data_IF_664021884724
#
_entry.id   IF_664021884724
#
_cell.length_a   1.000
_cell.length_b   1.000
_cell.length_c   1.000
_cell.angle_alpha   90.00
_cell.angle_beta   90.00
_cell.angle_gamma   90.00
#
_symmetry.space_group_name_H-M   'P 1'
#
loop_
_entity.id
_entity.type
_entity.pdbx_description
1 polymer ?
#
# COMPACT_ATOMS: atom_id res chain seq x y z
N UNK A 1 -18.15 1.33 2.47
CA UNK A 1 -18.07 0.67 1.56
C UNK A 1 -18.82 -0.89 2.37
N UNK A 2 -18.45 -1.29 3.50
CA UNK A 2 -18.34 -2.54 4.06
C UNK A 2 -19.22 -2.08 5.24
N UNK A 3 -20.40 -2.64 5.64
CA UNK A 3 -21.49 -2.46 6.22
C UNK A 3 -21.46 -3.82 7.61
N UNK A 4 -22.76 -3.59 8.38
CA UNK A 4 -23.06 -5.03 9.24
C UNK A 4 -23.32 -6.28 7.89
N UNK A 5 -23.08 -7.58 8.77
CA UNK A 5 -23.22 -8.21 7.75
C UNK A 5 -22.31 -8.65 6.80
N UNK A 6 -21.40 -8.16 6.18
CA UNK A 6 -19.96 -7.41 5.76
C UNK A 6 -19.21 -8.50 6.46
N UNK A 7 -17.71 -9.25 6.06
CA UNK A 7 -16.62 -9.83 6.51
C UNK A 7 -15.25 -8.57 5.92
N UNK A 8 -14.58 -8.00 6.86
CA UNK A 8 -13.33 -7.79 6.36
C UNK A 8 -12.38 -8.58 6.38
N UNK A 9 -11.32 -8.61 5.37
CA UNK A 9 -9.88 -9.70 5.47
C UNK A 9 -8.82 -8.56 5.22
N UNK A 10 -8.59 -8.80 6.46
CA UNK A 10 -7.17 -7.84 6.47
C UNK A 10 -5.68 -8.39 6.63
N UNK A 11 -4.94 -7.90 5.89
CA UNK A 11 -3.46 -8.30 6.40
C UNK A 11 -2.87 -7.72 7.48
N UNK A 12 -2.09 -8.82 8.00
CA UNK A 12 -1.83 -8.39 9.16
C UNK A 12 -0.67 -7.16 9.78
N UNK A 13 -0.07 -6.78 8.82
CA UNK A 13 0.79 -5.54 8.15
C UNK A 13 0.43 -4.54 7.81
N UNK A 14 -0.79 -4.02 7.52
CA UNK A 14 -2.28 -2.84 6.77
C UNK A 14 -1.47 -1.53 7.48
N UNK A 15 -1.38 -0.59 6.72
CA UNK A 15 -1.24 0.45 7.30
C UNK A 15 -2.23 0.87 7.95
N UNK A 16 -2.04 1.83 9.26
CA UNK A 16 -2.44 1.92 10.39
C UNK A 16 -4.23 3.18 9.74
N UNK A 17 -4.17 3.95 8.80
CA UNK A 17 -5.81 3.92 7.90
C UNK A 17 -6.23 3.05 7.58
N UNK A 18 -5.77 2.29 7.22
CA UNK A 18 -6.69 0.78 6.80
C UNK A 18 -6.54 -0.19 8.19
N UNK A 19 -6.43 -0.26 8.88
CA UNK A 19 -6.81 -1.13 10.22
C UNK A 19 -7.94 0.33 10.96
N UNK A 20 -7.40 1.61 11.05
CA UNK A 20 -8.88 2.30 11.81
C UNK A 20 -9.87 2.61 10.53
N UNK A 21 -9.81 2.58 9.08
CA UNK A 21 -11.10 2.14 8.42
C UNK A 21 -12.03 1.13 8.51
N UNK A 22 -10.99 0.16 9.06
CA UNK A 22 -11.71 -1.21 9.07
C UNK A 22 -12.11 -1.14 10.67
N UNK A 23 -11.85 -0.66 11.17
CA UNK A 23 -12.50 -0.38 12.96
C UNK A 23 -14.04 0.59 13.11
N UNK A 24 -14.04 1.95 11.89
CA UNK A 24 -14.87 2.67 11.68
C UNK A 24 -15.88 1.73 10.86
N UNK A 25 -15.70 0.49 10.51
CA UNK A 25 -16.53 -0.60 9.62
C UNK A 25 -17.62 -0.88 10.64
N UNK A 26 -19.23 -1.35 10.73
CA UNK A 26 -19.61 -2.24 11.23
C UNK A 26 -19.80 -3.33 11.03
N UNK A 27 -18.50 -3.94 9.84
CA UNK A 27 -18.17 -5.24 8.96
C UNK A 27 -17.46 -6.33 10.62
N UNK A 28 -17.71 -7.39 10.32
CA UNK A 28 -17.05 -8.51 11.27
C UNK A 28 -15.53 -7.99 10.33
N UNK A 29 -14.25 -8.07 11.05
CA UNK A 29 -12.73 -7.97 11.05
C UNK A 29 -12.14 -9.20 11.36
N UNK A 30 -11.71 -9.52 10.34
CA UNK A 30 -10.89 -10.65 10.33
C UNK A 30 -9.09 -10.37 10.22
N UNK A 31 -8.03 -10.90 10.59
CA UNK A 31 -6.79 -10.69 10.22
C UNK A 31 -6.24 -11.57 10.11
N UNK A 32 -5.57 -11.70 8.13
CA UNK A 32 -4.59 -12.63 8.11
C UNK A 32 -3.56 -12.45 8.10
N UNK A 33 -2.31 -14.02 8.54
CA UNK A 33 -0.98 -13.35 8.59
C UNK A 33 -0.44 -12.95 7.41
N UNK A 34 0.26 -11.79 7.44
CA UNK A 34 1.09 -11.14 6.70
C UNK A 34 1.29 -11.98 5.47
N UNK A 35 1.00 -11.72 3.84
CA UNK A 35 1.03 -12.00 3.01
C UNK A 35 1.12 -13.69 2.65
N UNK A 36 0.06 -14.75 4.29
CA UNK A 36 0.23 -16.02 4.06
C UNK A 36 -1.18 -15.99 3.11
N UNK A 37 -1.19 -16.87 1.85
CA UNK A 37 -2.35 -17.24 1.00
C UNK A 37 -3.28 -18.38 1.66
N UNK A 38 -2.11 -19.19 2.58
CA UNK A 38 -3.19 -20.43 2.83
C UNK A 38 -3.99 -19.66 4.42
N UNK A 39 -4.13 -19.29 5.04
CA UNK A 39 -4.40 -18.92 5.76
C UNK A 39 -5.76 -17.65 5.53
N UNK A 40 -5.72 -17.03 4.44
CA UNK A 40 -6.36 -16.02 3.51
C UNK A 40 -7.46 -17.00 2.71
N UNK A 41 -7.13 -17.98 2.52
CA UNK A 41 -7.99 -19.04 1.79
C UNK A 41 -8.96 -19.24 3.24
N UNK A 42 -8.15 -19.87 4.37
CA UNK A 42 -9.00 -20.73 4.98
C UNK A 42 -10.18 -20.21 5.81
N UNK A 43 -9.72 -18.51 6.06
CA UNK A 43 -10.89 -17.68 6.55
C UNK A 43 -11.87 -17.41 5.31
N UNK A 44 -11.82 -17.50 4.22
CA UNK A 44 -12.18 -17.36 3.21
C UNK A 44 -13.65 -18.42 3.22
N UNK A 45 -13.27 -19.83 2.89
CA UNK A 45 -14.09 -21.01 3.64
C UNK A 45 -14.78 -20.93 4.54
N UNK A 46 -14.46 -20.24 5.64
CA UNK A 46 -15.08 -19.82 6.98
C UNK A 46 -16.12 -19.02 6.70
N UNK A 47 -15.88 -18.32 5.97
CA UNK A 47 -16.62 -16.94 5.63
C UNK A 47 -18.31 -17.19 4.59
N UNK A 48 -18.82 -18.69 4.88
CA UNK A 48 -20.23 -18.93 3.63
C UNK A 48 -21.17 -17.99 4.23
N UNK A 49 -21.72 -17.54 5.83
CA UNK A 49 -22.43 -16.83 6.11
C UNK A 49 -22.47 -15.05 5.49
N UNK A 50 -21.63 -14.63 5.26
CA UNK A 50 -21.57 -12.99 5.60
C UNK A 50 -21.81 -12.59 3.63
N UNK A 51 -22.52 -11.46 3.38
CA UNK A 51 -22.99 -11.40 2.45
C UNK A 51 -21.79 -10.77 1.71
N UNK A 52 -21.29 -10.17 1.71
CA UNK A 52 -19.95 -9.67 1.03
C UNK A 52 -19.21 -9.89 1.96
N UNK A 53 -17.97 -10.21 0.94
CA UNK A 53 -16.13 -10.63 1.26
C UNK A 53 -14.92 -9.47 0.71
N UNK A 54 -14.64 -9.17 1.71
CA UNK A 54 -13.44 -7.63 1.35
C UNK A 54 -12.35 -8.32 1.59
N UNK A 55 -11.12 -8.24 0.74
CA UNK A 55 -9.92 -8.74 1.00
C UNK A 55 -9.43 -7.12 0.65
N UNK A 56 -8.40 -6.69 2.11
CA UNK A 56 -7.64 -5.42 1.99
C UNK A 56 -6.13 -5.61 2.24
N UNK A 57 -5.24 -5.38 1.24
CA UNK A 57 -3.96 -5.05 1.61
C UNK A 57 -3.27 -3.77 0.98
N UNK A 58 -1.63 -3.86 1.84
CA UNK A 58 -0.72 -3.01 0.71
C UNK A 58 -0.56 -3.50 -0.10
N UNK A 59 -0.57 -2.43 -1.20
CA UNK A 59 0.51 -3.07 -2.52
C UNK A 59 1.71 -3.12 -2.01
N UNK A 60 2.33 -2.18 -1.55
CA UNK A 60 3.85 -2.19 -1.07
C UNK A 60 3.56 -1.94 0.77
N UNK A 61 4.31 -2.65 1.23
CA UNK A 61 4.02 -2.66 2.93
C UNK A 61 5.33 -2.09 3.07
N UNK A 62 5.15 -0.54 3.88
CA UNK A 62 5.59 0.50 4.13
C UNK A 62 6.84 0.22 4.77
N UNK A 63 6.90 -0.82 5.70
CA UNK A 63 7.71 -1.11 6.58
C UNK A 63 9.03 -2.49 5.65
N UNK A 64 8.43 -2.93 5.59
CA UNK A 64 9.00 -4.64 5.15
C UNK A 64 9.53 -4.10 3.23
N UNK A 65 9.32 -3.26 2.84
CA UNK A 65 9.23 -3.20 1.14
C UNK A 65 9.10 -4.25 0.28
N UNK A 66 8.38 -4.86 0.87
CA UNK A 66 7.81 -6.32 0.22
C UNK A 66 6.48 -5.68 -0.41
N UNK A 67 6.30 -6.55 -1.85
CA UNK A 67 4.72 -6.58 -2.46
C UNK A 67 4.14 -7.60 -1.94
N UNK A 68 2.61 -7.68 -1.91
CA UNK A 68 1.61 -8.26 -1.87
C UNK A 68 1.80 -9.08 -2.75
N UNK A 69 1.65 -10.64 -2.61
CA UNK A 69 1.06 -11.99 -3.87
C UNK A 69 -0.03 -10.92 -5.02
N UNK A 70 -0.50 -10.11 -5.39
CA UNK A 70 -1.62 -9.80 -5.81
C UNK A 70 -2.58 -10.63 -6.59
N UNK A 71 -1.50 -11.11 -7.67
CA UNK A 71 -1.91 -11.99 -8.80
C UNK A 71 -2.86 -13.34 -8.29
N UNK A 72 -2.23 -14.18 -6.99
CA UNK A 72 -3.04 -15.18 -5.87
C UNK A 72 -4.13 -14.44 -5.26
N UNK A 73 -3.73 -13.28 -4.42
CA UNK A 73 -5.00 -12.83 -4.00
C UNK A 73 -5.99 -12.40 -4.96
N UNK A 74 -6.29 -12.17 -5.55
CA UNK A 74 -6.92 -11.71 -6.61
C UNK A 74 -7.63 -13.02 -7.34
N UNK A 75 -7.15 -14.36 -7.79
CA UNK A 75 -7.43 -15.40 -7.84
C UNK A 75 -8.50 -16.14 -6.55
N UNK A 76 -8.12 -16.14 -5.65
CA UNK A 76 -8.83 -16.49 -4.08
C UNK A 76 -9.94 -15.63 -4.53
N UNK A 77 -10.21 -14.02 -4.41
CA UNK A 77 -10.85 -13.17 -4.54
C UNK A 77 -12.41 -13.47 -5.31
N UNK A 78 -11.56 -13.89 -6.92
CA UNK A 78 -12.34 -14.27 -7.51
C UNK A 78 -13.33 -15.89 -7.22
N UNK A 79 -12.44 -16.82 -6.60
CA UNK A 79 -13.01 -18.23 -6.11
C UNK A 79 -13.79 -18.17 -4.74
N UNK A 80 -13.83 -17.26 -4.18
CA UNK A 80 -14.67 -16.96 -3.34
C UNK A 80 -15.51 -15.58 -3.56
N UNK A 81 -15.76 -14.97 -4.56
CA UNK A 81 -16.71 -14.02 -4.29
C UNK A 81 -16.42 -12.73 -3.46
N UNK A 82 -15.18 -12.35 -3.47
CA UNK A 82 -14.18 -11.42 -2.25
C UNK A 82 -14.35 -10.61 -3.58
N UNK A 83 -14.20 -8.95 -2.88
CA UNK A 83 -14.21 -7.88 -3.43
C UNK A 83 -12.47 -7.37 -2.75
N UNK A 84 -11.67 -7.38 -3.55
CA UNK A 84 -10.39 -6.62 -3.54
C UNK A 84 -9.81 -5.11 -3.31
N UNK A 85 -9.09 -5.18 -2.02
CA UNK A 85 -9.07 -3.35 -2.27
C UNK A 85 -7.70 -3.03 -1.98
N UNK A 86 -6.64 -2.34 -2.94
CA UNK A 86 -5.49 -2.14 -2.77
C UNK A 86 -5.40 -1.14 -2.36
N UNK A 87 -4.34 -0.63 -1.17
CA UNK A 87 -4.14 0.29 -0.96
C UNK A 87 -2.26 0.58 -1.89
N UNK A 88 -2.50 1.22 -2.87
CA UNK A 88 -1.11 1.36 -3.58
C UNK A 88 -0.26 2.62 -3.17
N UNK A 89 -0.04 3.26 -2.06
CA UNK A 89 0.35 4.48 -2.04
C UNK A 89 2.02 4.45 -2.02
N UNK A 90 2.36 3.18 -1.72
CA UNK A 90 3.44 3.44 -2.10
C UNK A 90 4.36 2.67 -3.15
N UNK A 91 3.00 2.11 -4.22
CA UNK A 91 3.17 1.61 -5.95
C UNK A 91 2.88 2.76 -7.02
N UNK A 92 2.30 3.56 -6.35
CA UNK A 92 1.63 4.77 -7.50
C UNK A 92 2.86 5.55 -7.56
N UNK A 93 3.42 5.73 -8.90
CA UNK A 93 4.79 6.49 -9.39
C UNK A 93 6.30 5.92 -9.65
N UNK A 94 5.87 4.53 -8.79
CA UNK A 94 7.08 3.67 -9.03
C UNK A 94 6.97 2.26 -9.55
N UNK A 95 5.68 1.80 -9.26
CA UNK A 95 5.43 0.24 -10.02
C UNK A 95 4.62 0.78 -11.40
N UNK A 96 5.02 -0.50 -12.28
CA UNK A 96 3.85 -0.75 -13.63
C UNK A 96 4.48 0.12 -14.79
N UNK A 97 4.16 -0.34 -16.01
CA UNK A 97 4.59 0.54 -16.99
C UNK A 97 4.83 1.90 -17.45
N UNK A 98 3.10 2.06 -17.07
CA UNK A 98 2.57 4.11 -16.59
C UNK A 98 2.80 4.24 -15.22
N UNK A 99 3.66 3.39 -14.54
CA UNK A 99 3.85 4.37 -12.82
C UNK A 99 2.25 3.84 -11.97
N UNK A 100 1.13 3.21 -12.65
CA UNK A 100 -0.20 3.03 -11.88
C UNK A 100 -0.16 2.54 -10.32
N UNK A 101 1.06 1.61 -10.48
CA UNK A 101 0.97 1.06 -8.99
C UNK A 101 1.49 -0.27 -9.44
N UNK A 102 0.71 -1.19 -8.11
CA UNK A 102 0.93 -2.23 -8.06
C UNK A 102 -0.20 -3.40 -9.07
N UNK A 103 -1.03 -2.75 -8.65
CA UNK A 103 -2.25 -3.95 -9.93
C UNK A 103 -1.63 -3.63 -11.00
N UNK A 104 -1.22 -2.45 -12.19
CA UNK A 104 -0.56 -2.06 -13.20
C UNK A 104 0.41 -3.33 -13.09
N UNK A 105 1.61 -3.01 -12.14
CA UNK A 105 2.60 -4.44 -12.17
C UNK A 105 2.55 -5.68 -12.52
N UNK A 106 1.39 -6.49 -11.78
CA UNK A 106 1.10 -7.38 -12.27
C UNK A 106 0.20 -7.65 -13.45
N UNK A 107 -0.19 -6.74 -14.01
CA UNK A 107 -1.31 -6.69 -15.17
C UNK A 107 -2.67 -6.89 -14.42
N UNK A 108 -3.03 -6.61 -13.70
CA UNK A 108 -4.59 -6.74 -13.34
C UNK A 108 -5.81 -5.27 -13.78
N UNK A 109 -4.92 -4.28 -14.03
CA UNK A 109 -5.67 -2.90 -14.90
C UNK A 109 -6.96 -3.34 -15.60
N UNK A 110 -8.08 -3.05 -14.84
CA UNK A 110 -9.13 -3.04 -15.51
C UNK A 110 -10.19 -4.05 -15.60
N UNK A 111 -9.57 -4.48 -13.85
CA UNK A 111 -10.72 -5.32 -13.19
C UNK A 111 -10.93 -4.64 -12.64
N UNK A 112 -12.80 -4.59 -12.98
CA UNK A 112 -13.88 -4.00 -11.63
C UNK A 112 -13.79 -4.48 -10.29
N UNK A 113 -13.62 -5.42 -10.24
CA UNK A 113 -13.76 -5.94 -8.93
C UNK A 113 -12.69 -5.21 -8.24
N UNK A 114 -11.38 -4.99 -8.55
CA UNK A 114 -10.11 -4.40 -7.46
C UNK A 114 -10.88 -2.79 -7.54
N UNK A 115 -10.30 -2.04 -6.13
CA UNK A 115 -10.42 -1.04 -5.68
C UNK A 115 -8.95 -1.15 -5.26
N UNK A 116 -8.57 -0.26 -6.15
CA UNK A 116 -7.51 0.79 -5.70
C UNK A 116 -7.54 2.14 -4.98
N UNK A 117 -6.60 2.23 -4.13
CA UNK A 117 -6.55 3.39 -3.55
C UNK A 117 -5.34 3.86 -2.90
N UNK A 118 -4.90 5.55 -2.51
CA UNK A 118 -3.55 5.53 -2.68
C UNK A 118 -3.65 7.21 -2.09
N UNK A 119 -2.15 7.68 -2.30
CA UNK A 119 -1.80 8.95 -1.39
C UNK A 119 -1.48 10.19 -2.48
N UNK A 120 -1.74 11.47 -2.86
CA UNK A 120 -1.01 12.19 -3.12
C UNK A 120 0.11 12.95 -2.89
N UNK A 121 0.44 12.76 -1.69
CA UNK A 121 1.44 12.84 -0.56
C UNK A 121 2.63 12.10 -0.65
N UNK A 122 3.08 11.61 -1.23
CA UNK A 122 4.12 10.21 -1.93
C UNK A 122 4.57 10.75 -3.28
N UNK A 123 4.61 9.84 -4.04
CA UNK A 123 5.24 10.25 -5.13
C UNK A 123 4.45 11.41 -6.69
N UNK A 124 3.36 11.69 -5.65
CA UNK A 124 2.59 13.34 -6.30
C UNK A 124 3.06 14.31 -5.98
N UNK A 125 3.63 14.45 -4.47
CA UNK A 125 4.56 15.46 -3.76
C UNK A 125 3.52 16.71 -3.21
N UNK A 126 1.80 16.09 -2.82
CA UNK A 126 0.92 17.07 -3.00
C UNK A 126 0.60 16.87 -2.06
N UNK A 127 -0.98 17.14 -2.04
CA UNK A 127 -1.95 16.42 -0.91
C UNK A 127 -2.98 15.59 -0.95
N UNK A 128 -3.74 14.85 -0.31
CA UNK A 128 -4.72 14.09 -0.44
C UNK A 128 -5.21 12.89 -0.85
N UNK A 129 -5.81 12.08 -1.23
CA UNK A 129 -5.96 10.27 -1.92
C UNK A 129 -7.05 10.66 -2.48
N UNK A 130 -7.32 9.18 -2.94
CA UNK A 130 -7.75 8.98 -3.91
C UNK A 130 -8.16 7.60 -4.06
N UNK A 131 -9.59 7.18 -4.71
CA UNK A 131 -9.72 6.24 -5.51
C UNK A 131 -10.22 5.56 -6.57
N UNK A 132 -9.55 4.61 -7.22
CA UNK A 132 -9.55 4.71 -8.53
C UNK A 132 -10.78 3.41 -8.30
N UNK A 133 -11.62 3.34 -9.07
CA UNK A 133 -12.83 2.04 -9.18
C UNK A 133 -13.68 2.05 -10.47
N UNK A 134 -14.40 0.80 -10.14
CA UNK A 134 -15.69 1.42 -11.43
C UNK A 134 -16.34 2.31 -11.21
N UNK A 135 -16.83 2.64 -12.50
CA UNK A 135 -18.02 3.98 -12.61
C UNK A 135 -19.00 3.86 -11.27
N UNK A 136 -19.51 2.64 -11.20
CA UNK A 136 -20.98 2.58 -10.56
C UNK A 136 -20.33 3.14 -8.81
N UNK A 137 -18.85 2.19 -8.76
CA UNK A 137 -18.41 2.75 -7.22
C UNK A 137 -17.93 4.10 -6.81
N UNK A 138 -17.40 4.43 -7.91
CA UNK A 138 -17.22 6.09 -7.57
C UNK A 138 -18.13 6.47 -7.31
N UNK A 139 -19.61 6.47 -8.29
CA UNK A 139 -20.97 7.28 -8.21
C UNK A 139 -21.27 6.94 -7.00
N UNK A 140 -21.43 5.46 -6.25
CA UNK A 140 -21.96 5.31 -4.86
C UNK A 140 -20.70 6.12 -4.01
N UNK A 141 -19.22 6.48 -3.92
CA UNK A 141 -18.43 6.86 -3.15
C UNK A 141 -18.93 8.08 -3.18
N UNK A 142 -19.16 8.97 -4.49
CA UNK A 142 -19.24 10.59 -3.95
C UNK A 142 -20.85 10.85 -3.11
N UNK A 143 -21.81 9.67 -3.12
CA UNK A 143 -23.09 10.34 -2.97
C UNK A 143 -23.28 9.44 -1.58
N UNK A 144 -22.37 8.46 -1.16
CA UNK A 144 -22.58 8.13 0.08
C UNK A 144 -21.25 7.86 1.44
N UNK A 145 -20.07 8.54 0.92
CA UNK A 145 -18.71 8.55 1.49
C UNK A 145 -19.11 9.79 2.43
N UNK A 146 -19.54 9.26 3.59
CA UNK A 146 -19.33 10.70 4.78
C UNK A 146 -18.20 11.81 4.38
N UNK A 147 -16.85 10.56 4.58
CA UNK A 147 -16.01 11.74 4.80
C UNK A 147 -15.36 12.39 3.46
N UNK A 148 -15.73 12.30 2.07
CA UNK A 148 -15.58 12.87 0.99
C UNK A 148 -17.15 14.02 1.12
N UNK A 149 -18.27 13.61 1.38
CA UNK A 149 -19.56 14.47 1.48
C UNK A 149 -19.59 15.87 2.42
N UNK A 150 -18.66 15.94 3.79
CA UNK A 150 -18.66 16.50 4.56
C UNK A 150 -16.87 16.83 4.53
N UNK A 151 -16.33 16.81 3.85
CA UNK A 151 -15.13 17.43 3.72
C UNK A 151 -15.37 18.80 3.08
N UNK A 152 -14.30 20.02 3.06
CA UNK A 152 -13.79 20.93 2.55
C UNK A 152 -13.07 20.28 1.08
N UNK A 153 -13.17 20.73 0.34
CA UNK A 153 -12.49 20.40 -1.39
C UNK A 153 -11.27 20.90 -1.17
N UNK A 154 -9.99 19.86 -1.80
CA UNK A 154 -8.55 20.01 -1.75
C UNK A 154 -8.49 21.96 -2.49
N UNK A 155 -7.64 22.48 -2.22
CA UNK A 155 -6.92 23.92 -2.77
C UNK A 155 -6.86 23.81 -4.51
N UNK A 156 -7.33 24.63 -5.13
CA UNK A 156 -7.61 24.51 -6.66
C UNK A 156 -6.01 24.01 -7.27
N UNK A 157 -5.05 24.56 -6.25
CA UNK A 157 -3.64 24.77 -6.57
C UNK A 157 -2.93 23.37 -6.35
N UNK A 158 -3.68 22.99 -5.60
CA UNK A 158 -3.01 21.33 -4.54
C UNK A 158 -3.58 20.13 -6.07
N UNK A 159 -4.69 20.61 -6.66
CA UNK A 159 -5.23 19.82 -7.26
C UNK A 159 -4.43 19.87 -8.95
N UNK A 160 -4.45 21.26 -9.27
CA UNK A 160 -3.13 21.53 -10.40
C UNK A 160 -1.85 20.90 -10.19
N UNK A 161 -1.65 20.81 -9.37
CA UNK A 161 0.20 20.23 -8.92
C UNK A 161 -0.32 18.49 -9.07
N UNK A 162 -1.29 18.34 -8.53
CA UNK A 162 -1.37 16.76 -8.74
C UNK A 162 -1.56 16.45 -9.90
N UNK A 163 -2.15 16.90 -10.35
CA UNK A 163 -3.01 16.62 -12.03
C UNK A 163 -1.34 16.72 -12.71
N UNK A 164 -0.89 17.68 -13.11
CA UNK A 164 0.09 17.96 -13.85
C UNK A 164 1.04 16.56 -12.87
N UNK A 165 1.85 16.33 -11.71
CA UNK A 165 2.78 15.07 -11.44
C UNK A 165 1.84 14.04 -11.82
N UNK A 166 0.98 13.40 -11.91
CA UNK A 166 0.16 12.65 -12.57
C UNK A 166 0.82 12.04 -14.35
N UNK A 167 0.78 13.22 -14.60
CA UNK A 167 1.34 13.53 -15.95
C UNK A 167 2.64 13.44 -16.53
N UNK A 168 3.19 13.62 -15.75
CA UNK A 168 4.41 13.54 -15.72
C UNK A 168 4.77 12.17 -15.37
N UNK A 169 4.53 11.61 -14.43
CA UNK A 169 4.16 9.84 -14.07
C UNK A 169 4.09 8.71 -14.83
N UNK A 170 3.48 9.52 -15.85
CA UNK A 170 2.45 8.53 -16.83
C UNK A 170 3.52 8.95 -18.24
N UNK A 171 4.19 9.96 -18.40
CA UNK A 171 5.03 9.68 -19.83
C UNK A 171 6.79 9.62 -19.29
N UNK A 172 6.93 10.12 -17.74
CA UNK A 172 8.65 9.19 -17.72
C UNK A 172 8.71 8.53 -16.81
N UNK A 173 8.75 7.60 -17.70
CA UNK A 173 9.56 6.10 -17.46
C UNK A 173 11.07 6.04 -17.15
N UNK A 174 11.85 6.67 -17.56
CA UNK A 174 13.47 7.27 -17.24
C UNK A 174 13.51 7.17 -15.79
N UNK A 175 12.29 8.43 -14.94
CA UNK A 175 12.59 8.48 -13.63
C UNK A 175 12.12 7.13 -13.05
N UNK A 176 11.50 6.54 -13.17
CA UNK A 176 11.14 5.02 -12.64
C UNK A 176 12.19 3.94 -12.73
N UNK A 177 12.62 3.79 -13.95
CA UNK A 177 13.57 3.37 -14.14
C UNK A 177 15.09 3.21 -13.12
N UNK A 178 15.70 4.83 -13.40
CA UNK A 178 16.40 5.46 -12.18
C UNK A 178 16.55 5.38 -10.83
N UNK A 179 14.83 5.09 -10.29
CA UNK A 179 14.29 5.31 -8.98
C UNK A 179 15.03 3.42 -8.66
N UNK A 180 14.13 2.48 -9.41
CA UNK A 180 14.73 1.02 -9.31
C UNK A 180 16.27 0.82 -9.26
N UNK A 181 16.81 1.53 -10.49
CA UNK A 181 18.41 1.39 -10.84
C UNK A 181 18.95 1.64 -9.22
N UNK A 182 18.40 2.97 -8.63
CA UNK A 182 19.63 3.45 -7.83
C UNK A 182 19.17 2.50 -6.19
N UNK A 183 18.06 2.12 -6.00
CA UNK A 183 17.76 0.87 -4.95
C UNK A 183 18.46 -0.51 -5.27
N UNK A 184 18.49 -1.03 -6.66
CA UNK A 184 18.99 -1.84 -6.85
C UNK A 184 20.77 -1.64 -6.28
N UNK A 185 21.23 -0.70 -6.74
CA UNK A 185 22.65 -0.41 -6.63
C UNK A 185 23.03 0.04 -5.44
N UNK A 186 22.03 0.71 -4.17
CA UNK A 186 22.41 0.68 -2.86
C UNK A 186 22.03 -1.08 -2.13
N UNK A 187 21.05 -1.66 -2.88
CA UNK A 187 21.01 -3.23 -2.00
C UNK A 187 22.19 -3.82 -2.16
N UNK A 188 22.93 -3.57 -3.42
CA UNK A 188 23.73 -4.53 -3.70
C UNK A 188 24.90 -4.26 -3.03
N UNK A 189 25.27 -2.60 -2.56
CA UNK A 189 26.38 -2.53 -1.80
C UNK A 189 26.27 -2.66 -0.45
N UNK A 190 24.82 -2.97 0.10
CA UNK A 190 24.95 -2.74 1.62
C UNK A 190 25.16 -4.33 1.65
N UNK A 191 24.34 -5.00 0.95
CA UNK A 191 24.69 -6.81 0.95
C UNK A 191 26.40 -7.20 0.56
N UNK A 192 26.97 -6.69 -0.24
CA UNK A 192 28.41 -6.14 -0.73
C UNK A 192 29.49 -6.60 1.26
N UNK A 193 28.77 -5.46 1.59
CA UNK A 193 28.97 -5.00 3.11
C UNK A 193 28.41 -5.86 4.13
N UNK A 194 28.02 -6.82 3.96
CA UNK A 194 27.43 -7.73 5.53
C UNK A 194 26.67 -7.10 6.01
N UNK A 195 25.70 -6.60 5.29
CA UNK A 195 24.05 -5.88 5.71
C UNK A 195 23.02 -7.39 5.04
N UNK A 196 22.55 -7.74 6.37
CA UNK A 196 21.09 -8.07 6.27
C UNK A 196 20.09 -7.46 5.52
N UNK A 197 19.28 -7.86 4.74
CA UNK A 197 18.16 -7.13 3.89
C UNK A 197 17.28 -7.87 4.15
N UNK A 198 15.90 -7.09 4.27
CA UNK A 198 14.50 -8.33 3.98
C UNK A 198 14.92 -8.56 2.11
N UNK A 199 14.19 -9.34 1.86
CA UNK A 199 14.63 -9.70 -0.29
C UNK A 199 13.31 -8.96 -0.22
N UNK A 200 13.18 -8.13 -1.47
CA UNK A 200 12.35 -6.88 -2.08
C UNK A 200 12.72 -6.40 -3.18
N UNK A 201 11.64 -6.28 -4.17
CA UNK A 201 12.43 -5.82 -5.41
C UNK A 201 12.11 -4.03 -5.59
N UNK A 202 11.62 -3.41 -4.39
CA UNK A 202 10.91 -1.97 -4.40
C UNK A 202 12.06 -0.77 -4.31
N UNK A 203 12.04 0.24 -3.97
CA UNK A 203 12.58 1.46 -3.52
C UNK A 203 12.58 1.36 -2.08
N UNK A 204 11.87 0.99 -0.84
CA UNK A 204 12.17 0.95 -0.10
C UNK A 204 13.51 -0.47 0.44
N UNK A 205 14.27 0.48 1.50
CA UNK A 205 15.43 -1.04 1.87
C UNK A 205 15.20 -0.45 3.25
N UNK A 206 14.80 -1.73 3.91
CA UNK A 206 14.90 -1.67 5.70
C UNK A 206 16.27 -2.47 5.72
N UNK A 207 16.68 -1.51 7.27
CA UNK A 207 17.98 -2.25 7.53
C UNK A 207 17.34 -2.23 8.80
N UNK A 208 17.35 -3.82 9.31
CA UNK A 208 17.34 -3.95 10.51
C UNK A 208 18.22 -3.97 11.86
N UNK A 209 18.53 -3.19 11.95
CA UNK A 209 19.15 -2.36 13.12
C UNK A 209 19.44 -3.13 15.02
N UNK A 210 18.09 -3.48 15.13
CA UNK A 210 17.82 -3.93 16.38
C UNK A 210 17.07 -2.99 17.60
N UNK A 211 17.89 -2.66 18.73
CA UNK A 211 16.98 -1.90 19.48
C UNK A 211 16.72 -0.72 19.48
N UNK A 212 15.58 0.05 19.57
CA UNK A 212 15.72 1.31 19.44
C UNK A 212 16.40 2.31 19.81
N UNK A 213 17.49 2.22 21.03
CA UNK A 213 18.13 3.22 21.56
C UNK A 213 19.18 3.14 19.79
N UNK A 214 19.96 1.39 19.79
CA UNK A 214 20.97 1.41 18.54
C UNK A 214 20.45 2.10 17.40
N UNK A 215 19.23 1.59 16.99
CA UNK A 215 18.46 2.72 15.95
C UNK A 215 18.85 3.57 16.02
N UNK A 216 17.93 4.83 16.92
CA UNK A 216 18.63 5.55 16.96
C UNK A 216 19.45 6.79 17.02
N UNK A 217 20.66 6.01 17.37
CA UNK A 217 21.95 6.23 17.34
C UNK A 217 22.79 5.88 16.27
N UNK A 218 22.00 5.43 15.39
CA UNK A 218 22.92 4.64 14.53
C UNK A 218 22.17 6.08 12.97
N UNK A 219 20.91 5.90 12.84
CA UNK A 219 20.24 7.04 12.37
C UNK A 219 21.07 8.87 12.48
N UNK A 220 21.39 9.13 13.62
CA UNK A 220 22.11 10.23 14.16
C UNK A 220 23.61 10.33 13.28
N UNK A 221 24.00 8.83 13.22
CA UNK A 221 25.22 9.12 12.71
C UNK A 221 25.96 9.02 11.35
N UNK A 222 24.09 8.48 10.63
CA UNK A 222 23.93 8.79 9.52
C UNK A 222 24.00 9.88 8.92
N UNK A 223 22.94 10.82 9.57
CA UNK A 223 22.54 12.16 9.45
C UNK A 223 23.69 12.87 9.45
N UNK A 224 25.13 12.84 10.54
CA UNK A 224 26.16 13.92 10.65
C UNK A 224 26.66 13.31 9.36
N UNK A 225 26.81 12.27 8.90
CA UNK A 225 27.23 11.85 7.44
C UNK A 225 27.02 12.24 6.33
N UNK A 226 25.76 13.19 6.22
CA UNK A 226 25.12 13.76 5.36
C UNK A 226 23.85 12.43 4.64
N UNK A 227 23.48 11.63 4.84
CA UNK A 227 22.64 10.64 4.92
C UNK A 227 21.40 10.67 5.75
N UNK A 228 20.24 11.32 5.09
CA UNK A 228 19.08 11.02 6.24
C UNK A 228 18.15 9.67 5.80
N UNK A 229 18.58 8.67 7.14
CA UNK A 229 17.82 7.41 6.77
C UNK A 229 16.99 7.59 8.30
N UNK A 230 15.93 7.84 8.41
CA UNK A 230 15.16 7.82 10.39
C UNK A 230 14.78 6.36 10.42
N UNK A 231 15.11 6.55 11.76
CA UNK A 231 15.09 5.20 12.10
C UNK A 231 13.42 5.15 12.61
N UNK A 232 13.32 4.05 12.41
CA UNK A 232 11.58 3.70 12.86
C UNK A 232 11.73 2.63 14.08
N UNK A 233 10.29 3.18 14.92
CA UNK A 233 10.92 2.49 16.14
C UNK A 233 9.45 1.60 16.50
N UNK A 234 9.11 0.71 17.71
CA UNK A 234 8.11 0.23 18.11
C UNK A 234 7.02 1.47 18.81
N UNK A 235 6.21 2.11 18.85
CA UNK A 235 4.79 0.66 18.17
C UNK A 235 4.95 0.49 16.50
N UNK A 236 5.72 1.16 15.15
CA UNK A 236 5.48 1.31 14.47
C UNK A 236 5.84 -0.35 14.10
N UNK A 237 7.58 -0.82 14.03
CA UNK A 237 7.87 -2.00 13.91
C UNK A 237 7.60 -2.94 15.36
N UNK A 238 7.83 -3.68 15.52
CA UNK A 238 7.94 -4.72 16.30
C UNK A 238 9.37 -4.58 17.31
N UNK A 239 9.47 -4.99 18.80
CA UNK A 239 10.41 -5.11 19.23
C UNK A 239 12.04 -5.67 18.58
N UNK A 240 12.54 -5.10 18.28
CA UNK A 240 14.20 -6.17 18.35
C UNK A 240 14.55 -5.74 17.07
#
# INVERSE_FOLDING_TARGET
LAVEGDLILSDALNHASIIDGCRLSKAKKSIYLHSDLNHLEHLLKDAGEYQRRWIITDGIFSMDGDIAPLPAIYDLACQYGARLIVDDAHGLGVLGRNGSGTVEHFGLSGNQDIIQIGTLSKAVGGLGGYVAASKNLIDLLINQARSFIFSTGLPPATLAAATTAIDIIRSSVEIRQKLLKNAQKLKNALLQNGFDLLSNDTQIIPLIIGPAKRTLHFSEILFEHGVYAPAIRPPTVPEG
#
